data_IF_678493945056
#
_entry.id   IF_678493945056
#
_cell.length_a   1.000
_cell.length_b   1.000
_cell.length_c   1.000
_cell.angle_alpha   90.00
_cell.angle_beta   90.00
_cell.angle_gamma   90.00
#
_symmetry.space_group_name_H-M   'P 1'
#
loop_
_entity.id
_entity.type
_entity.pdbx_description
1 polymer ?
#
# COMPACT_ATOMS: atom_id res chain seq x y z
N UNK A 1 -4.36 0.19 1.36
CA UNK A 1 -3.86 0.58 0.90
C UNK A 1 -2.46 1.42 1.59
N UNK A 2 -1.14 1.49 0.66
CA UNK A 2 0.03 1.60 1.61
C UNK A 2 0.49 3.04 1.27
N UNK A 3 0.64 3.47 2.27
CA UNK A 3 0.76 4.80 2.56
C UNK A 3 1.94 5.72 2.11
N UNK A 4 2.26 5.52 0.74
CA UNK A 4 3.50 5.78 0.17
C UNK A 4 3.62 7.55 -0.48
N UNK A 5 2.99 8.53 0.37
CA UNK A 5 2.99 9.83 0.88
C UNK A 5 4.77 10.59 0.84
N UNK A 6 5.45 9.58 1.73
CA UNK A 6 6.88 10.34 2.06
C UNK A 6 7.67 9.55 0.77
N UNK A 7 7.48 8.42 0.80
CA UNK A 7 8.50 7.78 -1.00
C UNK A 7 8.17 8.43 -1.98
N UNK A 8 7.17 8.93 -2.33
CA UNK A 8 6.58 9.70 -3.20
C UNK A 8 7.13 11.13 -3.61
N UNK A 9 7.48 12.06 -2.43
CA UNK A 9 7.39 13.28 -2.48
C UNK A 9 9.08 13.18 -2.61
N UNK A 10 9.93 12.02 -2.43
CA UNK A 10 11.16 11.95 -2.54
C UNK A 10 11.44 11.67 -4.32
N UNK A 11 10.75 11.69 -5.01
CA UNK A 11 10.63 12.27 -6.44
C UNK A 11 10.19 10.38 -7.18
N UNK A 12 9.96 9.68 -6.31
CA UNK A 12 9.89 7.97 -6.52
C UNK A 12 8.66 7.84 -7.32
N UNK A 13 8.38 7.30 -8.51
CA UNK A 13 6.35 6.59 -8.88
C UNK A 13 6.20 5.53 -8.25
N UNK A 14 5.24 5.61 -7.71
CA UNK A 14 4.29 4.46 -7.12
C UNK A 14 4.32 3.08 -8.43
N UNK A 15 4.48 1.90 -7.68
CA UNK A 15 4.12 0.90 -8.91
C UNK A 15 2.78 0.39 -8.22
N UNK A 16 2.43 -0.11 -9.24
CA UNK A 16 1.24 -1.50 -9.03
C UNK A 16 1.77 -2.83 -8.77
N UNK A 17 0.79 -3.41 -7.88
CA UNK A 17 1.17 -4.66 -7.39
C UNK A 17 -0.31 -5.17 -7.59
N UNK A 18 -0.01 -6.63 -8.44
CA UNK A 18 -1.34 -7.08 -8.32
C UNK A 18 -1.47 -8.16 -7.11
N UNK A 19 -0.83 -8.43 -6.44
CA UNK A 19 -1.28 -9.52 -5.20
C UNK A 19 -1.78 -8.95 -4.08
N UNK A 20 -1.69 -7.46 -3.84
CA UNK A 20 -2.58 -6.98 -2.85
C UNK A 20 -3.29 -5.57 -3.87
N UNK A 21 -3.62 -5.78 -4.81
CA UNK A 21 -4.21 -4.90 -5.64
C UNK A 21 -3.79 -2.87 -5.05
N UNK A 22 -2.87 -2.64 -4.84
CA UNK A 22 -2.20 -1.57 -4.24
C UNK A 22 -1.37 -0.64 -5.09
N UNK A 23 -0.68 0.70 -4.79
CA UNK A 23 0.16 1.02 -4.95
C UNK A 23 1.46 0.87 -4.05
N UNK A 24 2.91 0.21 -4.44
CA UNK A 24 3.75 0.46 -3.51
C UNK A 24 4.88 1.36 -3.81
N UNK A 25 5.87 2.06 -3.14
CA UNK A 25 6.93 2.61 -3.33
C UNK A 25 7.63 2.15 -4.60
N UNK A 26 7.85 2.77 -5.51
CA UNK A 26 8.81 2.54 -6.24
C UNK A 26 10.63 2.60 -6.20
N UNK A 27 11.44 2.76 -7.23
CA UNK A 27 12.87 3.61 -6.91
C UNK A 27 12.64 5.04 -7.30
N UNK A 28 13.36 5.61 -6.72
CA UNK A 28 13.93 6.91 -6.30
C UNK A 28 15.28 7.57 -6.14
N UNK A 29 15.57 8.41 -7.08
CA UNK A 29 17.18 9.35 -6.58
C UNK A 29 16.98 8.86 -5.27
N UNK A 30 16.66 9.20 -4.05
CA UNK A 30 17.22 9.65 -2.94
C UNK A 30 17.33 8.06 -1.99
N UNK A 31 18.06 8.14 -1.51
CA UNK A 31 18.79 6.59 -0.34
C UNK A 31 17.27 6.81 0.57
N UNK A 32 16.77 5.52 0.69
CA UNK A 32 15.66 5.30 1.53
C UNK A 32 15.76 3.38 1.53
N UNK A 33 15.22 3.43 2.62
CA UNK A 33 14.35 1.51 3.31
C UNK A 33 12.87 2.13 3.72
N UNK A 34 12.46 1.02 2.65
CA UNK A 34 11.00 1.31 2.61
C UNK A 34 10.41 -0.21 3.58
N UNK A 35 10.24 -0.36 4.68
CA UNK A 35 9.41 -1.58 5.11
C UNK A 35 7.90 -1.84 6.13
N UNK A 36 7.59 -2.88 6.03
CA UNK A 36 6.25 -3.02 6.41
C UNK A 36 5.24 -2.86 5.63
N UNK A 37 3.87 -2.54 6.03
CA UNK A 37 3.24 -2.17 5.31
C UNK A 37 2.64 -1.25 4.15
N UNK A 38 3.99 -0.49 3.97
CA UNK A 38 4.36 0.36 2.57
C UNK A 38 4.74 -0.25 1.55
N UNK A 39 4.80 -1.63 1.99
CA UNK A 39 5.73 -2.67 0.74
C UNK A 39 4.56 -3.65 0.68
N UNK A 40 3.29 -3.24 1.45
CA UNK A 40 2.35 -4.45 0.70
C UNK A 40 2.89 -5.49 1.51
N UNK A 41 3.48 -5.40 2.94
CA UNK A 41 3.71 -6.58 3.42
C UNK A 41 2.87 -6.52 4.81
N UNK A 42 2.03 -7.49 5.02
CA UNK A 42 0.34 -7.04 6.12
C UNK A 42 0.71 -8.15 7.57
N UNK A 43 1.28 -8.90 6.81
CA UNK A 43 1.42 -10.17 8.40
C UNK A 43 2.15 -9.63 9.21
N UNK A 44 2.24 -9.46 10.57
CA UNK A 44 2.84 -9.56 11.49
C UNK A 44 4.11 -9.95 11.67
N UNK A 45 3.85 -10.97 11.58
CA UNK A 45 5.81 -11.79 11.36
C UNK A 45 6.34 -11.07 10.22
N UNK A 46 5.86 -11.12 9.05
CA UNK A 46 6.62 -10.65 8.19
C UNK A 46 6.93 -8.96 8.11
N UNK A 47 6.09 -8.19 8.77
CA UNK A 47 6.33 -6.77 8.83
C UNK A 47 7.42 -6.93 9.86
N UNK A 48 7.37 -7.45 10.81
CA UNK A 48 8.90 -7.54 11.66
C UNK A 48 9.79 -7.65 11.16
N UNK A 49 9.81 -8.88 10.61
CA UNK A 49 10.99 -9.63 9.87
C UNK A 49 11.52 -8.19 8.79
N UNK A 50 10.75 -7.85 8.06
CA UNK A 50 10.98 -6.91 6.88
C UNK A 50 11.78 -5.14 7.67
N UNK A 51 11.14 -5.23 8.67
CA UNK A 51 11.22 -4.05 9.41
C UNK A 51 12.99 -4.20 10.18
N UNK A 52 13.06 -5.73 10.59
CA UNK A 52 14.44 -6.08 11.07
C UNK A 52 15.40 -6.01 10.38
N UNK A 53 15.48 -6.94 8.71
CA UNK A 53 16.14 -6.83 7.85
C UNK A 53 16.34 -5.22 7.53
N UNK A 54 15.27 -4.46 7.11
CA UNK A 54 15.57 -3.35 6.83
C UNK A 54 16.51 -1.87 7.60
N UNK A 55 16.29 -2.28 8.51
CA UNK A 55 16.79 -1.57 9.83
C UNK A 55 18.29 -1.97 9.50
N UNK A 56 19.07 -3.15 9.90
CA UNK A 56 19.89 -3.83 9.12
C UNK A 56 20.39 -3.24 8.06
N UNK A 57 19.80 -3.35 7.04
CA UNK A 57 20.35 -2.78 6.03
C UNK A 57 20.75 -1.06 6.10
N UNK A 58 19.74 -0.04 6.69
CA UNK A 58 19.91 1.15 7.01
C UNK A 58 21.18 1.20 7.73
N UNK A 59 21.45 0.90 8.73
CA UNK A 59 22.76 1.05 9.61
C UNK A 59 23.88 0.09 8.56
N UNK A 60 23.78 -0.81 7.92
CA UNK A 60 24.86 -1.12 7.36
C UNK A 60 25.36 -0.19 6.07
N UNK A 61 24.44 -0.28 5.21
CA UNK A 61 24.19 1.27 4.52
C UNK A 61 24.80 2.39 4.84
N UNK A 62 24.65 3.05 5.98
CA UNK A 62 25.58 3.94 6.72
C UNK A 62 26.59 3.84 7.37
N UNK A 63 27.22 2.62 7.29
CA UNK A 63 28.90 2.16 7.78
C UNK A 63 28.81 1.85 9.27
N UNK A 64 27.83 1.52 9.42
CA UNK A 64 27.71 1.28 11.43
C UNK A 64 28.18 -0.39 11.45
N UNK A 65 29.05 -0.99 11.84
CA UNK A 65 29.16 -2.34 12.14
C UNK A 65 28.02 -2.94 12.70
N UNK A 66 28.22 -3.68 12.22
CA UNK A 66 26.54 -5.47 12.02
C UNK A 66 26.37 -5.50 14.12
N UNK A 67 25.44 -5.00 14.48
CA UNK A 67 25.49 -5.56 15.28
C UNK A 67 24.00 -6.77 16.13
N UNK A 68 24.53 -8.08 16.84
CA UNK A 68 23.60 -8.77 17.04
C UNK A 68 22.80 -8.52 17.37
N UNK A 69 21.18 -8.81 16.78
CA UNK A 69 19.83 -8.79 16.99
C UNK A 69 18.93 -9.71 16.86
N UNK A 70 17.89 -10.02 18.19
CA UNK A 70 16.96 -10.99 18.28
C UNK A 70 15.68 -10.72 17.34
N UNK A 71 15.28 -11.09 16.30
CA UNK A 71 14.27 -10.80 15.48
C UNK A 71 12.92 -11.11 16.37
N UNK A 72 11.86 -10.54 16.70
CA UNK A 72 11.13 -10.27 17.55
C UNK A 72 10.47 -11.75 16.66
N UNK A 73 9.68 -12.28 17.68
CA UNK A 73 8.76 -13.74 17.26
C UNK A 73 7.05 -12.94 17.37
N UNK A 74 6.08 -13.53 16.15
CA UNK A 74 4.96 -13.62 16.52
C UNK A 74 4.63 -14.54 15.20
N UNK A 75 2.90 -14.84 15.67
CA UNK A 75 2.60 -15.79 15.35
C UNK A 75 2.43 -15.95 13.56
N UNK A 76 2.40 -16.50 12.95
CA UNK A 76 1.69 -16.48 11.45
C UNK A 76 0.51 -16.77 11.12
N UNK A 77 -0.15 -16.20 10.28
CA UNK A 77 -1.27 -16.40 9.79
C UNK A 77 -1.88 -16.65 8.46
N UNK A 78 -2.28 -17.56 8.55
CA UNK A 78 -2.69 -17.77 6.77
C UNK A 78 -3.75 -16.88 6.28
N UNK A 79 -3.39 -16.08 4.77
CA UNK A 79 -4.31 -15.11 4.27
C UNK A 79 -4.57 -15.60 3.20
N UNK A 80 -5.68 -15.37 2.53
CA UNK A 80 -6.35 -15.44 1.70
C UNK A 80 -5.71 -14.55 0.51
N UNK A 81 -5.89 -14.90 -0.88
CA UNK A 81 -5.00 -13.97 -2.05
C UNK A 81 -6.29 -12.83 -1.77
N UNK A 82 -6.11 -11.71 -1.99
CA UNK A 82 -7.16 -10.47 -2.09
C UNK A 82 -7.55 -10.43 -3.62
N UNK A 83 -9.02 -10.07 -3.34
CA UNK A 83 -10.06 -9.91 -4.70
C UNK A 83 -10.38 -8.90 -5.14
N UNK A 84 -10.15 -8.27 -6.33
CA UNK A 84 -10.94 -6.93 -6.21
C UNK A 84 -11.89 -6.38 -6.48
N UNK A 85 -12.68 -5.76 -6.11
CA UNK A 85 -14.12 -5.04 -5.60
C UNK A 85 -14.03 -3.87 -5.66
N UNK A 86 -13.86 -3.03 -6.61
CA UNK A 86 -13.60 -1.38 -7.11
C UNK A 86 -15.42 -0.30 -7.07
N UNK A 87 -15.92 -1.30 -7.34
CA UNK A 87 -17.27 -0.96 -7.45
C UNK A 87 -18.33 -1.88 -7.49
N UNK A 88 -19.30 -2.07 -5.96
CA UNK A 88 -20.52 -3.53 -6.15
C UNK A 88 -21.15 -3.25 -7.24
N UNK A 89 -21.59 -4.08 -7.83
CA UNK A 89 -22.15 -4.40 -9.13
C UNK A 89 -23.73 -4.24 -8.26
N UNK A 90 -24.69 -3.37 -8.71
CA UNK A 90 -26.46 -3.33 -8.89
C UNK A 90 -27.14 -3.47 -10.20
N UNK A 91 -28.23 -4.05 -9.65
CA UNK A 91 -28.76 -4.17 -11.33
C UNK A 91 -29.16 -2.65 -12.22
N UNK A 92 -29.33 -1.51 -11.43
CA UNK A 92 -29.37 -0.36 -11.84
C UNK A 92 -27.82 0.11 -12.41
N UNK A 93 -28.07 0.64 -13.51
CA UNK A 93 -26.87 1.55 -13.49
C UNK A 93 -25.96 2.37 -13.05
N UNK A 94 -24.93 3.00 -12.64
CA UNK A 94 -24.75 3.56 -11.76
C UNK A 94 -25.59 4.97 -10.82
N UNK A 95 -25.18 5.65 -12.03
CA UNK A 95 -26.26 6.94 -11.92
C UNK A 95 -28.01 6.92 -11.31
N UNK A 96 -28.73 5.80 -11.01
CA UNK A 96 -29.75 4.98 -10.71
C UNK A 96 -29.70 4.32 -9.43
N UNK A 97 -28.57 3.46 -8.98
CA UNK A 97 -28.55 2.96 -8.06
C UNK A 97 -28.23 3.92 -6.88
N UNK A 98 -28.80 3.26 -5.76
CA UNK A 98 -27.66 3.93 -4.78
C UNK A 98 -26.75 4.44 -4.20
N UNK A 99 -26.04 5.33 -3.50
CA UNK A 99 -25.23 6.55 -3.74
C UNK A 99 -23.89 5.58 -3.54
N UNK A 100 -23.02 5.64 -4.11
CA UNK A 100 -21.76 4.83 -3.83
C UNK A 100 -20.68 6.06 -4.32
N UNK A 101 -20.13 5.94 -2.86
CA UNK A 101 -19.31 7.16 -2.50
C UNK A 101 -17.82 6.78 -2.63
N UNK A 102 -16.89 7.69 -3.55
CA UNK A 102 -15.88 7.62 -3.31
C UNK A 102 -15.14 8.51 -2.56
N UNK A 103 -15.76 9.63 -2.49
CA UNK A 103 -15.09 10.38 -1.80
C UNK A 103 -16.07 10.91 -0.41
N UNK A 104 -16.26 10.95 0.49
CA UNK A 104 -17.31 11.21 2.19
C UNK A 104 -17.10 12.78 2.13
N UNK A 105 -16.03 12.79 2.68
CA UNK A 105 -15.74 14.41 2.47
C UNK A 105 -16.26 15.58 1.51
N UNK A 106 -15.66 15.37 0.09
CA UNK A 106 -16.48 16.09 -0.71
C UNK A 106 -17.81 15.63 -1.35
N UNK A 107 -18.36 14.83 -1.24
CA UNK A 107 -19.69 14.08 -1.42
C UNK A 107 -19.56 13.77 -3.12
N UNK A 108 -18.59 12.98 -3.28
CA UNK A 108 -18.35 12.58 -4.61
C UNK A 108 -18.66 10.99 -4.67
N UNK A 109 -19.52 10.88 -5.93
CA UNK A 109 -19.77 9.08 -5.77
C UNK A 109 -19.41 8.64 -7.10
N UNK A 110 -19.59 7.23 -7.40
CA UNK A 110 -18.71 6.98 -8.59
C UNK A 110 -19.87 7.15 -9.77
N UNK A 111 -21.35 7.72 -9.84
CA UNK A 111 -21.64 8.51 -10.55
C UNK A 111 -21.58 9.59 -11.20
N UNK A 112 -20.63 10.68 -10.07
CA UNK A 112 -19.86 12.06 -10.22
C UNK A 112 -18.75 11.39 -11.18
N UNK A 113 -18.20 10.78 -10.71
CA UNK A 113 -16.97 10.03 -12.09
C UNK A 113 -17.40 9.90 -13.23
N UNK A 114 -18.49 9.00 -13.34
CA UNK A 114 -18.78 8.66 -14.91
C UNK A 114 -19.19 9.94 -15.94
N UNK A 115 -19.91 10.78 -15.16
CA UNK A 115 -20.40 11.93 -15.73
C UNK A 115 -19.19 12.71 -16.14
N UNK A 116 -17.84 12.94 -15.01
CA UNK A 116 -17.16 13.06 -15.52
C UNK A 116 -15.73 13.02 -16.48
N UNK A 117 -15.71 11.52 -16.30
CA UNK A 117 -15.30 10.96 -17.12
C UNK A 117 -15.74 10.98 -19.02
N UNK A 118 -17.06 11.71 -19.33
CA UNK A 118 -17.56 11.72 -20.42
C UNK A 118 -17.78 12.89 -20.87
N UNK A 119 -17.58 14.05 -19.85
CA UNK A 119 -17.77 15.14 -20.61
C UNK A 119 -15.74 15.60 -20.99
#
# INVERSE_FOLDING_TARGET
>A
SPIVHLASHLGGKPVWREDILGFVPGEAPQKRICVGGVNGVYSLADSLADGFEGGVRAASEAGFKIVEGVMPKALSRAEEPTLALFQVPHEKGTARAPKQFVDFQNDVTAAAIELATRE
#
